data_IF_445194812569
#
_entry.id   IF_445194812569
#
_cell.length_a   1.000
_cell.length_b   1.000
_cell.length_c   1.000
_cell.angle_alpha   90.00
_cell.angle_beta   90.00
_cell.angle_gamma   90.00
#
_symmetry.space_group_name_H-M   'P 1'
#
loop_
_entity.id
_entity.type
_entity.pdbx_description
1 polymer ?
#
# COMPACT_ATOMS: atom_id res chain seq x y z
N UNK A 1 5.52 -15.73 8.87
CA UNK A 1 5.62 -15.01 7.81
C UNK A 1 4.11 -16.07 6.67
N UNK A 2 3.44 -15.55 7.05
CA UNK A 2 2.06 -16.12 6.12
C UNK A 2 2.96 -15.10 5.08
N UNK A 3 2.20 -16.79 3.39
CA UNK A 3 2.38 -16.11 2.01
C UNK A 3 1.12 -16.33 1.80
N UNK A 4 0.57 -14.98 0.87
CA UNK A 4 -1.12 -15.15 -0.07
C UNK A 4 -0.58 -15.21 -1.06
N UNK A 5 -1.20 -15.88 -1.89
CA UNK A 5 -1.24 -16.25 -3.58
C UNK A 5 -1.88 -14.86 -4.16
N UNK A 6 -2.15 -14.80 -5.21
CA UNK A 6 -2.95 -13.87 -6.09
C UNK A 6 -4.66 -14.59 -5.68
N UNK A 7 -5.00 -16.31 -5.48
CA UNK A 7 -5.76 -16.53 -5.21
C UNK A 7 -6.89 -16.47 -4.24
N UNK A 8 -5.36 -16.57 -2.48
CA UNK A 8 -5.56 -16.12 -1.89
C UNK A 8 -6.43 -14.69 -1.85
N UNK A 9 -6.17 -13.61 -2.07
CA UNK A 9 -6.13 -12.30 -2.39
C UNK A 9 -7.64 -11.82 -2.93
N UNK A 10 -7.52 -12.94 -3.99
CA UNK A 10 -8.80 -12.74 -5.00
C UNK A 10 -10.07 -13.36 -4.18
N UNK A 11 -9.76 -14.61 -3.44
CA UNK A 11 -10.98 -15.13 -2.44
C UNK A 11 -11.67 -14.27 -1.13
N UNK A 12 -10.90 -13.23 -0.73
CA UNK A 12 -10.75 -12.35 0.58
C UNK A 12 -11.04 -10.92 0.67
N UNK A 13 -10.50 -10.47 -0.71
CA UNK A 13 -10.81 -8.85 -0.94
C UNK A 13 -12.24 -8.48 -1.71
N UNK A 14 -13.30 -7.75 -2.21
CA UNK A 14 -14.09 -7.50 -2.45
C UNK A 14 -13.91 -6.16 -3.29
N UNK A 15 -14.31 -5.28 -4.19
CA UNK A 15 -13.92 -4.16 -4.23
C UNK A 15 -14.45 -3.47 -3.55
N UNK A 16 -16.11 -3.55 -2.50
CA UNK A 16 -16.29 -2.62 -1.94
C UNK A 16 -15.25 -2.77 -0.08
N UNK A 17 -14.59 -3.69 -0.15
CA UNK A 17 -13.99 -2.97 1.04
C UNK A 17 -12.44 -2.76 0.80
N UNK A 18 -11.84 -2.73 -0.95
CA UNK A 18 -11.02 -2.27 -1.02
C UNK A 18 -11.52 -0.74 -1.35
N UNK A 19 -12.64 -0.23 -1.40
CA UNK A 19 -12.98 1.44 -1.64
C UNK A 19 -12.91 1.36 -0.56
N UNK A 20 -13.67 0.79 0.98
CA UNK A 20 -14.02 1.51 2.06
C UNK A 20 -12.32 1.60 2.75
N UNK A 21 -11.39 0.70 2.85
CA UNK A 21 -9.91 0.87 2.95
C UNK A 21 -9.45 1.97 2.57
N UNK A 22 -9.72 2.43 1.24
CA UNK A 22 -8.97 3.68 0.52
C UNK A 22 -9.59 4.73 1.13
N UNK A 23 -11.08 5.05 1.32
CA UNK A 23 -11.62 5.81 1.68
C UNK A 23 -11.05 6.79 2.92
N UNK A 24 -10.90 5.04 4.07
CA UNK A 24 -10.38 5.14 5.54
C UNK A 24 -8.69 5.75 5.71
N UNK A 25 -7.89 5.20 4.44
CA UNK A 25 -6.65 5.57 4.48
C UNK A 25 -6.55 7.31 4.14
N UNK A 26 -7.23 7.80 3.17
CA UNK A 26 -7.12 8.92 2.68
C UNK A 26 -7.84 9.96 4.02
N UNK A 27 -8.66 9.48 5.18
CA UNK A 27 -8.93 10.39 5.94
C UNK A 27 -8.13 10.17 6.81
N UNK A 28 -7.54 9.36 7.60
CA UNK A 28 -6.24 9.40 8.10
C UNK A 28 -4.72 9.81 7.85
N UNK A 29 -4.24 10.15 6.13
CA UNK A 29 -3.76 10.82 5.53
C UNK A 29 -4.10 12.26 6.08
N UNK A 30 -5.23 12.81 5.51
CA UNK A 30 -6.03 14.04 6.22
C UNK A 30 -5.76 14.62 7.67
N UNK A 31 -5.71 13.45 8.28
CA UNK A 31 -5.45 13.47 10.09
C UNK A 31 -4.40 13.90 10.38
N UNK A 32 -3.43 13.63 9.49
CA UNK A 32 -1.65 14.02 9.49
C UNK A 32 -1.25 12.80 10.53
N UNK A 33 -1.96 11.46 10.58
CA UNK A 33 -1.91 10.45 10.58
C UNK A 33 -0.89 9.06 10.34
N UNK A 34 -0.80 9.63 8.96
CA UNK A 34 0.33 9.00 7.73
C UNK A 34 1.78 9.33 8.01
N UNK A 35 2.65 8.53 7.57
CA UNK A 35 4.21 8.43 7.72
C UNK A 35 4.33 7.75 6.13
N UNK A 36 4.48 8.57 5.15
CA UNK A 36 4.62 7.88 3.62
C UNK A 36 5.82 8.80 2.67
N UNK A 37 7.16 8.49 3.04
CA UNK A 37 7.78 9.59 2.18
C UNK A 37 7.56 9.52 0.85
N UNK A 38 7.60 10.25 -0.10
CA UNK A 38 8.12 10.06 -1.35
C UNK A 38 8.19 9.10 -2.10
N UNK A 39 7.55 7.94 -3.06
CA UNK A 39 8.19 7.12 -3.89
C UNK A 39 9.66 6.66 -4.27
N UNK A 40 10.48 6.06 -4.00
CA UNK A 40 11.29 5.21 -4.63
C UNK A 40 11.13 5.19 -5.75
N UNK A 41 12.26 5.76 -7.21
CA UNK A 41 11.76 5.23 -8.48
C UNK A 41 13.52 4.92 -9.09
N UNK A 42 13.74 3.52 -9.09
CA UNK A 42 14.78 2.65 -9.35
C UNK A 42 14.95 2.17 -10.79
N UNK A 43 15.57 3.44 -11.77
CA UNK A 43 15.83 2.75 -13.52
C UNK A 43 16.78 2.13 -13.55
N UNK A 44 15.69 0.83 -14.32
CA UNK A 44 16.69 -0.37 -14.73
C UNK A 44 17.01 -0.08 -15.96
N UNK A 45 18.04 0.95 -16.45
CA UNK A 45 18.08 0.96 -17.50
C UNK A 45 18.63 0.04 -18.98
N UNK A 46 19.48 -0.53 -18.63
CA UNK A 46 19.61 -2.25 -19.29
C UNK A 46 18.64 -2.64 -19.76
N UNK A 47 17.12 -2.77 -19.37
CA UNK A 47 15.90 -3.47 -19.20
C UNK A 47 15.19 -2.43 -19.90
N UNK A 48 14.90 -1.34 -19.89
CA UNK A 48 14.19 -0.32 -20.55
C UNK A 48 12.85 -0.47 -19.42
N UNK A 49 13.22 -0.31 -17.80
CA UNK A 49 12.45 -1.16 -16.73
C UNK A 49 12.66 0.16 -15.80
N UNK A 50 11.16 0.19 -14.50
CA UNK A 50 11.56 0.66 -13.82
C UNK A 50 10.95 0.39 -12.65
N UNK A 51 11.81 0.37 -11.35
CA UNK A 51 11.23 -0.20 -10.15
C UNK A 51 10.18 0.95 -9.28
N UNK A 52 9.80 0.49 -8.24
CA UNK A 52 9.18 1.27 -7.46
C UNK A 52 8.90 0.74 -6.29
N UNK A 53 9.11 1.81 -5.02
CA UNK A 53 8.81 1.27 -3.75
C UNK A 53 7.95 2.27 -3.31
N UNK A 54 7.16 2.37 -2.55
CA UNK A 54 6.22 3.03 -2.02
C UNK A 54 5.72 2.38 -0.81
N UNK A 55 6.55 2.66 0.46
CA UNK A 55 6.67 2.11 1.88
C UNK A 55 5.25 3.08 2.22
N UNK A 56 4.70 3.00 3.15
CA UNK A 56 3.76 3.86 4.22
C UNK A 56 3.71 2.89 5.58
N UNK A 57 3.41 4.04 6.63
CA UNK A 57 2.55 3.69 7.88
C UNK A 57 1.48 4.39 8.00
N UNK A 58 0.34 3.60 8.44
CA UNK A 58 -1.31 4.44 9.10
C UNK A 58 -1.25 4.08 10.51
N UNK A 59 -1.24 5.48 11.04
CA UNK A 59 -1.46 5.28 12.57
C UNK A 59 -2.77 5.09 12.87
N UNK A 60 -3.46 5.61 13.90
CA UNK A 60 -4.43 5.46 14.25
C UNK A 60 -5.20 3.58 14.37
N UNK A 61 -6.42 3.75 14.55
CA UNK A 61 -6.84 2.14 14.74
C UNK A 61 -6.70 1.30 13.69
N UNK A 62 -5.80 2.21 12.29
CA UNK A 62 -5.75 1.14 11.39
C UNK A 62 -4.05 0.27 11.32
N UNK A 63 -3.42 0.78 12.28
CA UNK A 63 -1.76 0.65 12.74
C UNK A 63 -1.26 -0.32 11.74
N UNK A 64 -1.04 0.11 10.56
CA UNK A 64 -0.40 -0.78 8.93
C UNK A 64 0.85 0.35 8.45
N UNK A 65 1.73 -0.99 8.56
CA UNK A 65 3.24 -0.68 7.76
C UNK A 65 3.37 -1.71 6.63
N UNK A 66 3.24 -0.94 5.63
CA UNK A 66 3.45 -1.52 4.62
C UNK A 66 4.37 -0.93 2.99
N UNK A 67 5.35 -1.87 2.37
CA UNK A 67 5.84 -1.25 1.12
C UNK A 67 5.11 -1.96 0.06
N UNK A 68 4.72 -1.54 -0.95
CA UNK A 68 4.91 -2.04 -2.41
C UNK A 68 5.68 -1.73 -3.63
#
# INVERSE_FOLDING_TARGET
MLILSRHDIESLLTMHDALAAVEEGFRQLALGNVAMPQRNATAITAHNGLHLAMPAHVGGDVDALTIK
#
